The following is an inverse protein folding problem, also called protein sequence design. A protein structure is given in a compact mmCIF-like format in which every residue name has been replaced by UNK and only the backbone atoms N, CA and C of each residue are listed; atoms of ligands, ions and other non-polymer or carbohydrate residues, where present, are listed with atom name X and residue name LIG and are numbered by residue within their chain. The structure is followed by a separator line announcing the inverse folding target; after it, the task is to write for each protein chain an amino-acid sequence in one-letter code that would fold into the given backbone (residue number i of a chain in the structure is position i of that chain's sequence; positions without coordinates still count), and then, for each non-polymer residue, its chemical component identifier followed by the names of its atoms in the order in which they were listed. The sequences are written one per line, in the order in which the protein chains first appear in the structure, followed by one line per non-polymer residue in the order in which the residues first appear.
data_IF_079946651123
#
_entry.id   IF_079946651123
#
_cell.length_a   1.000
_cell.length_b   1.000
_cell.length_c   1.000
_cell.angle_alpha   90.00
_cell.angle_beta   90.00
_cell.angle_gamma   90.00
#
_symmetry.space_group_name_H-M   'P 1'
#
loop_
_entity.id
_entity.type
_entity.pdbx_description
1 polymer ?
#
# COMPACT_ATOMS: atom_id res chain seq x y z
N UNK A 1 -12.15 -0.70 -19.26
CA UNK A 1 -11.38 -1.82 -19.10
C UNK A 1 -11.93 -2.46 -20.48
N UNK A 2 -11.44 -3.42 -20.85
CA UNK A 2 -11.37 -4.46 -22.07
C UNK A 2 -11.37 -6.22 -21.34
N UNK A 3 -12.58 -6.77 -21.73
CA UNK A 3 -12.37 -8.13 -21.34
C UNK A 3 -11.23 -8.44 -22.22
N UNK A 4 -10.69 -9.66 -22.01
CA UNK A 4 -9.94 -10.34 -23.09
C UNK A 4 -10.12 -12.07 -22.84
N UNK A 5 -11.44 -12.43 -21.74
CA UNK A 5 -11.37 -14.00 -21.92
C UNK A 5 -12.87 -13.44 -20.91
N UNK A 6 -13.80 -14.78 -20.75
CA UNK A 6 -14.46 -15.03 -20.40
C UNK A 6 -14.40 -14.08 -18.31
N UNK A 7 -13.65 -14.49 -17.89
CA UNK A 7 -13.13 -14.47 -16.30
C UNK A 7 -12.01 -13.39 -16.15
N UNK A 8 -11.31 -12.94 -17.03
CA UNK A 8 -10.29 -12.01 -17.29
C UNK A 8 -10.70 -10.38 -18.18
N UNK A 9 -10.19 -9.53 -17.48
CA UNK A 9 -10.14 -7.99 -17.91
C UNK A 9 -8.83 -7.67 -17.56
N UNK A 10 -8.50 -6.62 -18.79
CA UNK A 10 -7.11 -5.78 -18.72
C UNK A 10 -8.10 -4.61 -18.10
N UNK A 11 -7.45 -3.82 -17.48
CA UNK A 11 -8.10 -2.79 -16.81
C UNK A 11 -6.54 -1.71 -17.01
N UNK A 12 -6.88 -0.69 -17.46
CA UNK A 12 -5.90 0.56 -17.41
C UNK A 12 -5.98 0.69 -15.80
N UNK A 13 -4.52 1.02 -15.49
CA UNK A 13 -4.20 1.51 -13.96
C UNK A 13 -3.85 2.66 -14.08
N UNK A 14 -3.99 3.80 -13.44
CA UNK A 14 -3.57 4.89 -12.86
C UNK A 14 -3.19 4.69 -11.52
N UNK A 15 -1.42 5.06 -11.13
CA UNK A 15 -1.19 5.52 -9.84
C UNK A 15 -1.19 6.93 -9.57
N UNK A 16 -1.48 7.12 -9.02
CA UNK A 16 -1.84 8.43 -8.55
C UNK A 16 -0.87 8.88 -7.24
N UNK A 17 0.18 9.66 -7.12
CA UNK A 17 0.89 9.84 -5.79
C UNK A 17 0.79 11.36 -5.40
N UNK A 18 0.38 11.46 -4.56
CA UNK A 18 0.56 12.53 -3.52
C UNK A 18 0.89 12.99 -2.15
N UNK A 19 1.17 14.18 -1.92
CA UNK A 19 1.94 14.45 -0.59
C UNK A 19 0.95 14.70 0.12
N UNK A 20 1.25 14.25 1.43
CA UNK A 20 -0.21 13.68 2.31
C UNK A 20 0.20 15.13 3.04
N UNK A 21 1.17 15.78 3.45
CA UNK A 21 1.24 17.03 4.00
C UNK A 21 2.29 17.63 2.84
N UNK A 22 1.77 19.67 2.71
CA UNK A 22 2.15 20.45 2.02
C UNK A 22 2.10 21.33 2.93
N UNK A 23 3.67 22.02 3.18
CA UNK A 23 4.17 23.49 3.56
C UNK A 23 5.30 23.31 4.31
N UNK A 24 5.89 24.39 5.13
CA UNK A 24 7.20 24.23 5.66
C UNK A 24 6.64 23.66 7.48
N UNK A 25 5.50 24.03 7.30
CA UNK A 25 4.85 23.72 9.25
C UNK A 25 5.14 21.65 9.22
N UNK A 26 6.05 22.07 10.17
CA UNK A 26 6.12 20.03 10.99
C UNK A 26 4.49 20.14 11.14
N UNK A 27 3.89 18.62 10.78
CA UNK A 27 3.00 18.26 11.21
C UNK A 27 3.06 17.53 12.57
N UNK A 28 1.64 17.06 13.45
CA UNK A 28 1.79 16.71 14.72
C UNK A 28 2.30 15.02 14.78
N UNK A 29 3.16 14.12 15.76
CA UNK A 29 3.25 13.20 15.82
C UNK A 29 2.73 11.97 15.31
N UNK A 30 0.94 12.29 15.94
CA UNK A 30 -0.22 11.45 15.71
C UNK A 30 -1.07 11.63 14.21
N UNK A 31 -0.32 12.63 13.85
CA UNK A 31 -1.52 13.13 12.21
C UNK A 31 -0.09 12.16 11.66
N UNK A 32 1.28 11.98 11.64
CA UNK A 32 2.04 11.24 10.74
C UNK A 32 1.59 9.82 11.11
N UNK A 33 1.42 9.41 11.80
CA UNK A 33 1.36 7.61 12.06
C UNK A 33 -0.39 7.38 11.78
N UNK A 34 -1.06 8.25 11.59
CA UNK A 34 -2.41 8.12 11.39
C UNK A 34 -2.90 7.99 9.54
N UNK A 35 -1.40 9.48 9.37
CA UNK A 35 -1.76 9.17 7.96
C UNK A 35 -0.81 8.78 6.99
N UNK A 36 0.37 8.73 7.42
CA UNK A 36 1.76 8.30 6.82
C UNK A 36 1.82 6.90 7.33
N UNK A 37 1.64 5.68 6.06
CA UNK A 37 1.71 4.42 6.07
C UNK A 37 2.69 3.70 5.11
N UNK A 38 3.37 4.55 4.68
CA UNK A 38 4.91 4.46 3.75
C UNK A 38 5.71 4.39 4.42
N UNK A 39 6.46 3.25 4.56
CA UNK A 39 7.69 3.47 4.99
C UNK A 39 9.00 4.16 3.82
N UNK A 40 9.70 5.19 4.77
CA UNK A 40 10.74 5.37 3.87
C UNK A 40 12.25 4.76 4.44
N UNK A 41 13.15 4.90 3.85
CA UNK A 41 14.25 4.81 4.31
C UNK A 41 15.56 5.35 5.38
N UNK A 42 16.37 5.02 6.04
CA UNK A 42 16.84 6.23 7.06
C UNK A 42 17.49 7.25 5.87
N UNK A 43 17.10 8.23 6.42
CA UNK A 43 18.07 9.94 5.14
C UNK A 43 19.57 9.74 5.54
N UNK A 44 20.09 8.65 6.76
CA UNK A 44 21.61 8.53 6.49
C UNK A 44 22.16 7.76 5.37
N UNK A 45 21.31 6.75 4.78
CA UNK A 45 21.86 6.16 4.00
C UNK A 45 21.27 6.75 2.38
N UNK A 46 20.67 7.61 2.32
CA UNK A 46 20.11 8.50 1.11
C UNK A 46 20.92 9.80 1.06
N UNK A 47 22.13 10.09 0.61
CA UNK A 47 22.62 11.13 0.04
C UNK A 47 21.76 12.48 -0.38
N UNK A 48 21.76 13.35 0.19
CA UNK A 48 21.17 14.36 -0.30
C UNK A 48 19.89 14.76 0.29
N UNK A 49 19.60 14.43 1.44
CA UNK A 49 18.57 14.78 2.27
C UNK A 49 18.91 15.89 3.50
N UNK A 50 18.56 16.90 4.00
CA UNK A 50 18.61 17.98 5.16
C UNK A 50 17.73 17.37 5.92
N UNK A 51 17.79 18.22 6.97
CA UNK A 51 16.70 18.24 8.39
C UNK A 51 16.49 19.45 8.57
N UNK A 52 14.28 19.27 7.96
CA UNK A 52 13.68 20.65 7.67
C UNK A 52 13.49 21.29 9.36
N UNK A 53 13.55 20.11 10.37
CA UNK A 53 13.26 20.56 11.73
C UNK A 53 12.93 19.43 12.32
N UNK A 54 13.05 19.58 13.62
CA UNK A 54 12.83 18.78 14.95
C UNK A 54 12.30 19.52 15.59
N UNK A 55 10.83 18.88 15.82
CA UNK A 55 10.00 19.25 16.85
C UNK A 55 9.10 18.17 17.48
N UNK A 56 8.95 18.55 18.45
CA UNK A 56 8.08 17.46 19.07
C UNK A 56 8.27 15.88 18.64
N UNK A 57 9.07 15.73 19.25
CA UNK A 57 8.98 14.09 18.47
C UNK A 57 9.14 13.91 17.27
N UNK A 58 9.34 14.82 16.20
CA UNK A 58 9.42 14.83 14.65
C UNK A 58 10.51 14.91 14.41
N UNK A 59 11.11 14.16 13.59
CA UNK A 59 12.45 14.94 12.61
C UNK A 59 12.12 14.75 11.55
N UNK A 60 11.85 15.72 10.67
CA UNK A 60 11.96 15.81 9.30
C UNK A 60 13.09 16.16 8.37
N UNK A 61 13.09 15.22 6.99
CA UNK A 61 14.11 15.31 6.45
C UNK A 61 13.15 15.26 4.94
N UNK A 62 13.92 16.49 4.33
CA UNK A 62 13.71 16.89 2.62
C UNK A 62 14.86 16.79 2.06
N UNK A 63 14.85 16.78 0.58
CA UNK A 63 15.90 16.88 -0.36
C UNK A 63 16.38 18.68 -0.34
N UNK A 64 17.82 17.94 -0.33
CA UNK A 64 18.92 19.82 -0.44
C UNK A 64 18.32 20.53 -1.90
N UNK A 65 17.77 19.81 -2.47
CA UNK A 65 16.94 21.25 -3.88
C UNK A 65 15.87 21.68 -3.44
N UNK A 66 14.49 21.02 -2.16
CA UNK A 66 13.85 21.46 -1.62
C UNK A 66 13.58 22.16 -0.46
N UNK A 67 12.55 23.40 0.24
CA UNK A 67 12.64 24.31 0.64
C UNK A 67 11.21 24.36 1.72
N UNK A 68 10.36 23.02 1.21
CA UNK A 68 9.31 22.89 1.68
C UNK A 68 9.01 21.04 1.64
N UNK A 69 7.95 20.60 2.59
CA UNK A 69 7.44 19.39 2.39
C UNK A 69 6.94 18.79 1.49
N UNK A 70 7.40 17.95 0.77
CA UNK A 70 7.00 17.16 -0.67
C UNK A 70 6.87 15.54 -0.41
N UNK A 71 6.50 14.97 -1.96
CA UNK A 71 6.17 13.67 -2.07
C UNK A 71 7.86 12.73 -1.60
N UNK A 72 8.95 13.66 -1.51
CA UNK A 72 10.21 12.59 -1.32
C UNK A 72 11.01 12.96 0.35
N UNK A 73 9.77 14.09 1.13
CA UNK A 73 9.87 14.47 2.57
C UNK A 73 10.19 12.96 3.29
N UNK A 74 11.12 12.96 4.03
CA UNK A 74 11.27 11.45 5.05
C UNK A 74 10.53 12.14 6.50
N UNK A 75 9.92 11.45 7.04
CA UNK A 75 9.92 11.65 8.61
C UNK A 75 10.49 10.65 9.49
N UNK A 76 10.98 10.97 10.36
CA UNK A 76 11.44 9.94 11.54
C UNK A 76 10.55 10.88 13.07
N UNK A 77 9.99 9.29 13.78
CA UNK A 77 9.47 9.44 14.46
C UNK A 77 9.37 8.09 15.57
N UNK A 78 9.20 8.84 16.31
CA UNK A 78 9.07 7.38 17.72
C UNK A 78 7.90 7.07 17.57
N UNK A 79 7.35 5.79 17.63
CA UNK A 79 5.87 5.09 17.99
C UNK A 79 5.70 4.80 19.45
N UNK A 80 5.01 4.55 19.07
CA UNK A 80 3.94 4.18 20.85
C UNK A 80 4.41 3.35 21.57
N UNK A 81 5.65 2.43 20.85
CA UNK A 81 6.77 1.25 21.64
C UNK A 81 8.07 1.98 21.96
N UNK A 82 8.16 3.07 21.28
CA UNK A 82 9.48 3.85 21.77
C UNK A 82 10.95 3.66 20.52
N UNK A 83 10.19 2.61 19.37
CA UNK A 83 10.84 1.94 18.45
C UNK A 83 11.01 3.34 17.28
N UNK A 84 11.92 3.82 16.76
CA UNK A 84 12.29 4.96 15.55
C UNK A 84 11.82 4.53 14.70
N UNK A 85 10.70 4.96 13.60
CA UNK A 85 10.04 4.67 12.01
C UNK A 85 10.31 5.78 11.45
N UNK A 86 10.52 4.93 10.10
CA UNK A 86 10.85 6.39 8.67
C UNK A 86 9.42 5.72 8.29
N UNK A 87 9.06 7.16 7.98
CA UNK A 87 7.54 7.14 7.01
C UNK A 87 8.15 8.29 6.09
N UNK A 88 7.33 7.89 4.77
CA UNK A 88 7.83 8.67 3.55
C UNK A 88 6.39 9.81 3.67
N UNK A 89 6.70 10.81 3.48
CA UNK A 89 5.09 12.00 3.05
C UNK A 89 4.56 11.86 1.49
N UNK A 90 3.80 10.12 1.41
CA UNK A 90 3.44 9.67 0.07
C UNK A 90 2.55 9.09 0.60
N UNK A 91 0.78 9.51 -0.05
CA UNK A 91 0.00 8.84 -0.69
C UNK A 91 -0.29 8.12 -1.80
N UNK A 92 0.00 6.68 -1.47
CA UNK A 92 0.33 6.12 -3.18
C UNK A 92 -1.65 5.58 -3.06
N UNK A 93 -2.53 5.69 -4.00
CA UNK A 93 -3.62 5.46 -4.47
C UNK A 93 -3.45 4.93 -6.10
N UNK A 94 -4.04 3.55 -6.37
CA UNK A 94 -4.36 3.09 -7.08
C UNK A 94 -5.86 3.28 -7.87
N UNK A 95 -5.52 3.68 -8.79
CA UNK A 95 -6.97 4.18 -9.34
C UNK A 95 -7.47 3.39 -10.82
N UNK A 96 -8.93 2.05 -10.93
CA UNK A 96 -9.23 2.07 -12.37
C UNK A 96 -10.32 1.65 -12.32
N UNK A 97 -11.01 1.50 -13.59
CA UNK A 97 -12.23 1.97 -14.28
C UNK A 97 -12.60 3.27 -14.43
N UNK A 98 -12.54 3.01 -16.01
CA UNK A 98 -12.80 4.08 -16.96
C UNK A 98 -14.30 3.90 -17.08
N UNK A 99 -14.82 5.59 -17.18
CA UNK A 99 -16.32 5.44 -17.18
C UNK A 99 -16.39 5.39 -18.88
N UNK A 100 -17.29 4.82 -19.44
CA UNK A 100 -17.69 4.39 -20.67
C UNK A 100 -19.32 4.98 -20.67
N UNK A 101 -19.63 5.99 -21.40
CA UNK A 101 -20.96 6.72 -21.63
C UNK A 101 -22.16 5.54 -21.84
N UNK A 102 -21.79 4.60 -23.18
CA UNK A 102 -22.32 3.75 -23.54
C UNK A 102 -23.15 2.23 -22.67
N UNK A 103 -22.24 1.86 -21.90
CA UNK A 103 -22.79 0.89 -20.77
C UNK A 103 -22.98 1.62 -19.15
N UNK A 104 -24.50 1.57 -18.79
CA UNK A 104 -24.58 2.03 -17.19
C UNK A 104 -24.13 0.64 -16.32
N UNK A 105 -23.80 -0.44 -16.72
CA UNK A 105 -22.68 -1.63 -15.65
C UNK A 105 -21.56 -1.11 -15.43
N UNK A 106 -21.27 -0.44 -16.42
CA UNK A 106 -19.50 0.09 -16.30
C UNK A 106 -18.67 1.66 -15.86
N UNK A 107 -19.43 1.83 -14.90
CA UNK A 107 -18.82 3.23 -14.32
C UNK A 107 -18.24 3.37 -13.13
N UNK A 108 -17.44 3.02 -12.42
CA UNK A 108 -17.22 2.99 -10.83
C UNK A 108 -15.86 3.00 -10.91
N UNK A 109 -14.88 3.85 -10.89
CA UNK A 109 -13.76 4.02 -10.58
C UNK A 109 -13.74 3.46 -9.25
N UNK A 110 -12.60 2.25 -9.20
CA UNK A 110 -12.21 1.71 -7.71
C UNK A 110 -11.10 2.34 -7.74
N UNK A 111 -10.70 2.62 -5.80
CA UNK A 111 -9.41 3.04 -5.67
C UNK A 111 -8.82 1.49 -4.40
N UNK A 112 -7.93 1.60 -4.98
CA UNK A 112 -7.00 0.61 -3.66
C UNK A 112 -5.99 1.87 -3.10
N UNK A 113 -5.84 1.43 -1.79
CA UNK A 113 -3.96 2.34 -1.45
C UNK A 113 -3.34 0.87 -2.14
N UNK A 114 -1.81 0.88 -2.61
CA UNK A 114 -0.93 0.66 -2.59
C UNK A 114 -0.94 -0.19 -1.12
N UNK A 115 -0.26 -1.67 -1.41
CA UNK A 115 -0.63 -2.38 -0.57
C UNK A 115 1.16 -2.20 0.33
N UNK A 116 0.34 -2.17 1.66
CA UNK A 116 1.78 -1.70 2.40
C UNK A 116 2.53 -3.56 2.31
N UNK A 117 4.20 -2.96 2.04
CA UNK A 117 5.09 -3.87 2.10
C UNK A 117 5.88 -3.63 3.36
N UNK A 118 6.11 -5.04 4.10
CA UNK A 118 6.82 -4.62 5.51
C UNK A 118 8.21 -5.57 5.38
N UNK A 119 8.70 -5.47 4.03
CA UNK A 119 10.13 -6.10 4.02
C UNK A 119 11.34 -4.87 4.24
N UNK A 120 11.96 -5.15 4.85
CA UNK A 120 13.44 -4.28 4.62
C UNK A 120 14.16 -4.11 3.39
N UNK A 121 14.09 -3.40 2.79
CA UNK A 121 14.69 -3.73 1.13
C UNK A 121 16.28 -3.39 1.19
N UNK A 122 16.71 -2.74 2.47
CA UNK A 122 18.47 -2.85 2.49
C UNK A 122 18.66 -4.23 3.25
N UNK A 123 18.13 -4.46 4.20
CA UNK A 123 18.52 -6.04 4.52
C UNK A 123 17.54 -7.45 4.51
N UNK A 124 16.82 -7.54 3.45
CA UNK A 124 15.99 -7.97 3.33
C UNK A 124 16.17 -10.15 4.05
N UNK A 125 15.65 -10.63 4.92
CA UNK A 125 16.00 -11.49 5.65
C UNK A 125 14.47 -12.15 5.61
N UNK A 126 15.24 -13.84 5.49
CA UNK A 126 14.24 -14.60 5.38
C UNK A 126 12.96 -14.81 6.05
N UNK A 127 13.44 -13.98 7.37
CA UNK A 127 12.20 -14.28 8.59
C UNK A 127 10.88 -13.29 8.04
N UNK A 128 11.50 -11.86 7.83
CA UNK A 128 10.85 -11.09 7.49
C UNK A 128 9.89 -11.13 6.28
N UNK A 129 10.48 -11.92 4.82
CA UNK A 129 9.77 -12.43 3.94
C UNK A 129 8.69 -13.37 4.42
N UNK A 130 8.92 -14.40 5.50
CA UNK A 130 7.66 -15.21 6.17
C UNK A 130 7.12 -14.54 6.90
N UNK A 131 6.67 -13.68 7.96
CA UNK A 131 6.27 -13.12 8.35
C UNK A 131 5.39 -12.28 7.34
N UNK A 132 5.69 -11.49 5.92
CA UNK A 132 5.05 -10.43 5.30
C UNK A 132 3.71 -11.69 4.57
N UNK A 133 4.67 -12.54 4.10
CA UNK A 133 3.70 -13.68 3.35
C UNK A 133 2.62 -13.99 4.54
N UNK A 134 2.48 -14.69 6.20
CA UNK A 134 1.53 -14.98 6.76
C UNK A 134 0.59 -13.61 6.97
N UNK A 135 1.50 -12.56 7.05
CA UNK A 135 0.27 -11.43 6.94
C UNK A 135 -0.61 -10.86 5.66
N UNK A 136 0.02 -11.23 4.51
CA UNK A 136 -1.04 -11.48 3.72
C UNK A 136 -1.77 -12.60 2.99
N UNK A 137 -1.65 -13.85 3.49
CA UNK A 137 -2.27 -14.77 3.79
C UNK A 137 -3.70 -14.67 4.74
N UNK A 138 -3.05 -13.91 5.98
CA UNK A 138 -4.08 -13.34 6.77
C UNK A 138 -5.24 -12.51 6.27
N UNK A 139 -4.71 -11.50 5.65
CA UNK A 139 -5.45 -10.31 5.09
C UNK A 139 -5.88 -10.74 3.86
N UNK A 140 -6.26 -12.21 3.17
CA UNK A 140 -6.76 -12.40 2.14
C UNK A 140 -8.03 -13.19 3.10
N UNK A 141 -7.92 -14.11 4.12
CA UNK A 141 -8.54 -14.38 4.67
C UNK A 141 -9.82 -13.91 5.79
N UNK A 142 -8.89 -12.87 6.38
CA UNK A 142 -10.24 -11.62 7.23
C UNK A 142 -10.70 -11.05 6.71
N UNK A 143 -10.62 -9.90 5.35
CA UNK A 143 -10.97 -8.93 5.24
C UNK A 143 -12.42 -9.49 3.48
N UNK A 144 -13.50 -8.46 3.78
CA UNK A 144 -14.44 -9.33 2.88
C UNK A 144 -13.93 -8.38 1.49
N UNK A 145 -13.30 -7.61 1.20
CA UNK A 145 -12.59 -7.45 0.25
C UNK A 145 -11.53 -8.12 -0.80
N UNK A 146 -10.85 -9.31 -0.06
CA UNK A 146 -10.64 -10.56 -0.95
C UNK A 146 -11.54 -10.76 -2.02
N UNK A 147 -11.05 -10.49 -3.90
CA UNK A 147 -11.43 -11.34 -4.74
C UNK A 147 -12.08 -12.98 -4.57
N UNK A 148 -13.29 -13.23 -5.34
CA UNK A 148 -13.44 -14.46 -4.81
C UNK A 148 -12.45 -15.27 -6.22
N UNK A 149 -11.83 -14.87 -6.79
CA UNK A 149 -11.38 -15.84 -7.99
C UNK A 149 -9.77 -16.21 -7.08
N UNK A 150 -9.45 -15.47 -5.99
CA UNK A 150 -8.63 -16.08 -5.10
C UNK A 150 -8.63 -17.17 -4.41
N UNK A 151 -10.08 -17.25 -3.53
CA UNK A 151 -10.57 -18.30 -2.88
C UNK A 151 -10.79 -19.62 -3.99
N UNK A 152 -10.46 -19.37 -5.40
CA UNK A 152 -10.53 -20.68 -6.65
C UNK A 152 -9.10 -20.89 -6.52
N UNK A 153 -8.46 -20.34 -6.68
CA UNK A 153 -6.78 -20.12 -6.80
C UNK A 153 -6.18 -20.99 -5.27
N UNK A 154 -6.53 -20.39 -3.89
CA UNK A 154 -6.44 -21.15 -3.02
C UNK A 154 -6.35 -22.75 -2.65
N UNK A 155 -7.81 -23.34 -3.36
CA UNK A 155 -8.73 -24.26 -3.37
C UNK A 155 -7.74 -25.64 -4.49
N UNK A 156 -7.70 -25.03 -5.37
CA UNK A 156 -6.61 -25.59 -6.66
C UNK A 156 -5.27 -26.03 -5.93
N UNK A 157 -4.52 -24.75 -5.16
CA UNK A 157 -3.28 -25.03 -4.52
C UNK A 157 -2.79 -25.60 -3.28
N UNK A 158 -3.84 -25.21 -2.42
CA UNK A 158 -3.79 -25.70 -1.23
C UNK A 158 -4.19 -26.47 -0.63
N UNK A 159 -5.66 -27.04 -1.43
CA UNK A 159 -6.73 -28.16 -0.93
C UNK A 159 -6.18 -29.25 -1.62
N UNK A 160 -5.64 -29.33 -3.08
CA UNK A 160 -5.38 -30.57 -3.94
C UNK A 160 -6.17 -30.17 -4.95
N UNK A 161 -7.89 -29.83 -4.51
CA UNK A 161 -8.81 -29.83 -5.96
C UNK A 161 -8.43 -29.08 -7.19
N UNK A 162 -8.18 -29.80 -8.45
CA UNK A 162 -7.49 -29.07 -9.08
C UNK A 162 -9.03 -28.65 -9.95
N UNK A 163 -10.17 -29.00 -10.05
CA UNK A 163 -11.39 -28.50 -10.18
C UNK A 163 -12.67 -28.51 -9.72
N UNK A 164 -12.58 -27.61 -8.61
CA UNK A 164 -13.51 -27.40 -7.63
C UNK A 164 -15.01 -27.45 -8.29
N UNK A 165 -15.80 -27.85 -7.89
CA UNK A 165 -17.47 -27.89 -8.08
C UNK A 165 -18.06 -26.32 -8.34
N UNK A 166 -18.77 -25.58 -8.98
CA UNK A 166 -19.36 -24.73 -8.82
C UNK A 166 -19.81 -24.62 -7.42
N UNK A 167 -20.59 -25.64 -6.87
CA UNK A 167 -21.51 -25.21 -5.69
C UNK A 167 -20.31 -25.30 -4.61
N UNK A 168 -19.28 -25.86 -4.04
CA UNK A 168 -18.26 -25.46 -3.44
C UNK A 168 -17.50 -24.15 -3.36
N UNK A 169 -17.27 -23.16 -5.15
CA UNK A 169 -17.10 -22.57 -4.54
C UNK A 169 -17.71 -21.03 -4.37
N UNK A 170 -19.63 -21.41 -4.61
CA UNK A 170 -20.14 -20.77 -3.90
C UNK A 170 -20.65 -20.86 -2.20
N UNK A 171 -20.29 -22.01 -2.15
CA UNK A 171 -20.34 -22.03 -0.15
C UNK A 171 -19.41 -21.32 0.58
N UNK A 172 -17.94 -21.38 -0.15
CA UNK A 172 -16.89 -20.65 0.28
C UNK A 172 -16.68 -19.06 0.10
N UNK A 173 -17.43 -18.64 -0.78
CA UNK A 173 -17.28 -17.23 -1.81
C UNK A 173 -18.73 -16.58 -0.74
N UNK A 174 -19.93 -16.68 0.46
CA UNK A 174 -20.64 -16.48 0.71
C UNK A 174 -20.56 -16.39 2.31
#
# INVERSE_FOLDING_TARGET
CSQIDKDNCLCNIALTEEAIFSGIDLPSREDILSKCHIGAFDPAVLTGYTILGNSNGVEAHILESETQLSTSSIFKVIDEYGNTIFLKNLKSTIQWGEYQEDDARIGVTRTLRNVPNFNDLLTPELRDAQYEVDAFLDMLLKYPSTAPNICKLLIQHLAGISNPSPQYISEVAT
#
